data_IF_033713474801
#
_entry.id   IF_033713474801
#
_cell.length_a   1.000
_cell.length_b   1.000
_cell.length_c   1.000
_cell.angle_alpha   90.00
_cell.angle_beta   90.00
_cell.angle_gamma   90.00
#
_symmetry.space_group_name_H-M   'P 1'
#
loop_
_entity.id
_entity.type
_entity.pdbx_description
1 polymer ?
#
# COMPACT_ATOMS: atom_id res chain seq x y z
N UNK A 1 21.80 -6.36 -11.33
CA UNK A 1 21.01 -6.14 -10.11
C UNK A 1 19.49 -6.44 -10.36
N UNK A 2 18.80 -8.11 -10.29
CA UNK A 2 17.85 -7.84 -10.88
C UNK A 2 16.65 -7.36 -9.72
N UNK A 3 16.14 -6.38 -9.59
CA UNK A 3 15.07 -5.94 -8.74
C UNK A 3 13.57 -7.87 -8.33
N UNK A 4 13.88 -7.85 -7.45
CA UNK A 4 12.93 -9.06 -7.38
C UNK A 4 11.48 -8.07 -6.57
N UNK A 5 10.13 -7.89 -7.66
CA UNK A 5 8.99 -7.46 -7.20
C UNK A 5 8.53 -7.73 -5.75
N UNK A 6 8.13 -7.03 -4.43
CA UNK A 6 8.09 -6.90 -2.92
C UNK A 6 6.42 -7.25 -3.40
N UNK A 7 5.66 -6.81 -4.40
CA UNK A 7 4.17 -7.24 -4.72
C UNK A 7 3.49 -8.64 -3.82
N UNK A 8 4.20 -9.63 -4.03
CA UNK A 8 3.97 -10.94 -3.44
C UNK A 8 4.04 -10.69 -1.74
N UNK A 9 4.67 -10.03 -1.26
CA UNK A 9 4.95 -9.39 0.39
C UNK A 9 3.78 -8.89 0.37
N UNK A 10 3.47 -7.79 0.13
CA UNK A 10 2.31 -6.82 0.37
C UNK A 10 1.00 -7.73 0.07
N UNK A 11 0.82 -8.92 -0.65
CA UNK A 11 -0.70 -9.70 -0.75
C UNK A 11 -0.66 -10.38 0.71
N UNK A 12 0.66 -10.89 0.77
CA UNK A 12 1.26 -11.75 2.37
C UNK A 12 0.83 -10.80 3.34
N UNK A 13 0.83 -9.64 3.74
CA UNK A 13 0.85 -8.82 4.50
C UNK A 13 -0.80 -8.27 5.06
N UNK A 14 -1.36 -8.59 3.32
CA UNK A 14 -3.11 -7.57 3.42
C UNK A 14 -3.59 -8.87 3.49
N UNK A 15 -2.86 -9.81 3.42
CA UNK A 15 -4.08 -11.31 3.95
C UNK A 15 -5.06 -11.56 2.04
N UNK A 16 -5.51 -13.10 2.91
CA UNK A 16 -5.95 -13.68 1.41
C UNK A 16 -7.25 -12.97 0.71
N UNK A 17 -7.80 -12.18 1.57
CA UNK A 17 -9.07 -11.33 1.62
C UNK A 17 -8.63 -9.73 0.56
N UNK A 18 -7.54 -9.31 0.54
CA UNK A 18 -7.01 -8.36 -0.35
C UNK A 18 -7.32 -9.04 -1.85
N UNK A 19 -8.15 -7.43 -2.07
CA UNK A 19 -8.27 -7.55 -3.87
C UNK A 19 -7.08 -7.20 -4.32
N UNK A 20 -6.79 -7.46 -5.87
CA UNK A 20 -5.70 -7.20 -7.10
C UNK A 20 -5.87 -5.35 -6.56
N UNK A 21 -6.89 -4.29 -6.68
CA UNK A 21 -6.51 -3.27 -6.25
C UNK A 21 -5.83 -2.56 -5.12
N UNK A 22 -6.26 -3.45 -4.02
CA UNK A 22 -5.35 -3.18 -2.49
C UNK A 22 -4.58 -3.34 -2.45
N UNK A 23 -3.66 -4.51 -3.30
CA UNK A 23 -2.50 -4.85 -3.29
C UNK A 23 -1.69 -3.97 -4.24
N UNK A 24 -2.16 -3.55 -5.47
CA UNK A 24 -2.32 -2.41 -6.17
C UNK A 24 -1.72 -1.21 -5.37
N UNK A 25 -2.51 -0.82 -5.27
CA UNK A 25 -2.72 1.03 -4.39
C UNK A 25 -1.53 0.45 -3.00
N UNK A 26 -1.32 0.19 -2.56
CA UNK A 26 -0.14 -0.14 -1.44
C UNK A 26 1.04 -0.21 -2.25
N UNK A 27 1.49 -0.76 -2.99
CA UNK A 27 2.81 -1.06 -3.75
C UNK A 27 2.96 0.23 -4.38
N UNK A 28 1.67 1.06 -5.44
CA UNK A 28 2.15 2.34 -5.33
C UNK A 28 2.68 3.55 -4.29
N UNK A 29 2.29 3.02 -3.80
CA UNK A 29 2.41 4.10 -2.19
C UNK A 29 3.57 3.84 -1.55
N UNK A 30 3.77 2.51 -1.44
CA UNK A 30 5.11 2.53 -1.11
C UNK A 30 6.66 3.07 -2.29
N UNK A 31 6.33 2.87 -3.25
CA UNK A 31 7.32 3.36 -4.49
C UNK A 31 7.04 4.73 -4.25
N UNK A 32 5.70 5.09 -4.01
CA UNK A 32 5.81 7.07 -3.96
C UNK A 32 6.56 7.24 -3.01
N UNK A 33 6.51 6.60 -1.57
CA UNK A 33 7.39 7.97 -1.14
C UNK A 33 8.96 7.29 -1.10
N UNK A 34 9.76 6.43 -1.88
CA UNK A 34 10.97 6.61 -2.36
C UNK A 34 11.85 7.80 -3.51
N UNK A 35 10.60 8.29 -4.17
CA UNK A 35 10.86 8.90 -5.25
C UNK A 35 11.22 10.34 -5.32
N UNK A 36 10.91 11.20 -4.12
CA UNK A 36 11.81 12.45 -3.93
C UNK A 36 12.67 12.22 -3.60
N UNK A 37 13.85 10.93 -2.55
CA UNK A 37 14.87 10.67 -2.05
C UNK A 37 16.03 10.13 -3.53
N UNK A 38 14.95 9.45 -4.35
CA UNK A 38 15.90 8.90 -5.62
C UNK A 38 16.13 10.16 -7.08
N UNK A 39 15.05 11.34 -6.79
CA UNK A 39 15.02 11.75 -7.03
C UNK A 39 15.95 12.95 -7.12
N UNK A 40 16.06 13.29 -6.12
CA UNK A 40 18.02 14.02 -5.03
C UNK A 40 18.96 13.29 -5.52
N UNK A 41 19.08 12.22 -4.98
CA UNK A 41 20.30 10.91 -6.24
C UNK A 41 20.27 11.34 -7.03
N UNK A 42 19.61 11.11 -7.90
CA UNK A 42 19.62 11.29 -9.56
C UNK A 42 20.68 12.45 -10.20
N UNK A 43 19.86 13.72 -9.30
CA UNK A 43 20.08 15.03 -9.49
C UNK A 43 21.99 15.00 -9.21
N UNK A 44 21.84 14.63 -7.94
CA UNK A 44 23.13 14.67 -7.28
C UNK A 44 24.36 13.95 -8.62
N UNK A 45 24.18 13.24 -8.48
CA UNK A 45 24.78 12.32 -10.02
C UNK A 45 25.16 12.77 -11.19
N UNK A 46 24.12 13.66 -11.50
CA UNK A 46 24.37 14.13 -12.96
C UNK A 46 24.80 15.91 -12.33
N UNK A 47 25.31 16.31 -11.13
CA UNK A 47 25.33 17.56 -11.02
C UNK A 47 26.72 17.07 -10.75
N UNK A 48 27.41 16.40 -10.41
CA UNK A 48 29.00 15.66 -10.43
C UNK A 48 29.89 16.47 -11.76
N UNK A 49 29.57 16.44 -13.29
CA UNK A 49 29.80 16.95 -14.10
C UNK A 49 29.79 18.61 -13.90
N UNK A 50 29.74 19.30 -13.11
CA UNK A 50 29.30 20.61 -13.18
C UNK A 50 29.53 21.16 -11.63
N UNK A 51 29.22 22.50 -11.29
CA UNK A 51 29.56 23.21 -9.96
C UNK A 51 28.98 22.47 -8.98
N UNK A 52 29.32 22.19 -7.89
CA UNK A 52 29.07 21.62 -6.50
C UNK A 52 27.68 22.39 -5.85
N UNK A 53 26.55 22.62 -6.08
CA UNK A 53 25.30 23.55 -5.56
C UNK A 53 25.58 22.83 -3.99
N UNK A 54 25.42 23.90 -3.13
CA UNK A 54 25.06 23.69 -1.57
C UNK A 54 24.01 23.36 -1.74
N UNK A 55 24.17 22.18 -0.26
CA UNK A 55 22.64 21.43 -0.03
C UNK A 55 22.93 20.10 -0.87
N UNK A 56 23.43 19.91 -1.44
CA UNK A 56 23.62 17.94 -2.12
C UNK A 56 24.38 16.98 -1.34
N UNK A 57 24.46 16.71 -0.55
CA UNK A 57 24.98 16.21 0.63
C UNK A 57 24.28 14.58 0.23
N UNK A 58 25.80 13.93 0.82
CA UNK A 58 25.00 12.25 0.25
C UNK A 58 24.07 12.04 1.15
N UNK A 59 22.69 11.28 0.54
CA UNK A 59 21.94 10.61 0.82
C UNK A 59 21.75 9.02 1.85
N UNK A 60 23.50 8.81 1.77
CA UNK A 60 23.59 7.41 2.03
C UNK A 60 23.55 7.30 3.63
N UNK A 61 23.76 8.29 4.51
CA UNK A 61 23.43 8.03 6.09
C UNK A 61 21.96 8.43 5.93
N UNK A 62 21.47 9.18 5.02
CA UNK A 62 19.96 8.97 4.72
C UNK A 62 18.99 7.73 4.53
N UNK A 63 19.81 7.04 3.98
CA UNK A 63 19.21 5.87 2.68
C UNK A 63 18.92 4.78 4.14
N UNK A 64 19.70 4.51 4.49
CA UNK A 64 18.84 3.52 5.78
C UNK A 64 17.85 3.71 6.85
N UNK A 65 18.13 5.17 7.44
CA UNK A 65 17.13 5.73 8.00
C UNK A 65 15.60 6.03 7.34
N UNK A 66 16.10 6.50 6.24
CA UNK A 66 14.56 6.75 4.84
C UNK A 66 14.14 5.35 5.16
N UNK A 67 14.80 4.34 4.66
CA UNK A 67 14.42 2.74 4.23
C UNK A 67 13.82 2.33 5.73
N UNK A 68 14.39 2.35 6.83
CA UNK A 68 13.53 1.79 8.12
C UNK A 68 12.15 2.78 8.52
N UNK A 69 12.25 4.27 7.86
CA UNK A 69 10.87 4.49 7.93
C UNK A 69 9.90 5.07 7.31
N UNK A 70 10.40 4.52 6.33
CA UNK A 70 9.10 3.74 5.18
C UNK A 70 8.57 2.16 5.38
N UNK A 71 9.90 1.73 5.72
CA UNK A 71 9.21 0.13 6.40
C UNK A 71 8.10 -0.06 7.35
N UNK A 72 8.52 1.05 8.48
CA UNK A 72 7.24 1.32 9.19
C UNK A 72 6.34 1.66 9.12
N UNK A 73 6.28 2.95 8.53
CA UNK A 73 5.09 3.75 7.72
C UNK A 73 4.14 2.93 6.73
N UNK A 74 5.09 1.84 6.21
CA UNK A 74 4.42 1.18 5.06
C UNK A 74 3.51 0.25 6.07
N UNK A 75 4.34 -0.73 6.60
CA UNK A 75 3.61 -1.38 7.89
C UNK A 75 2.30 -0.73 8.57
N UNK A 76 2.86 0.32 8.94
CA UNK A 76 0.89 0.42 9.60
C UNK A 76 0.45 0.79 8.79
N UNK A 77 0.71 1.56 7.34
CA UNK A 77 -0.54 2.07 6.41
C UNK A 77 -0.94 -0.01 5.88
N UNK A 78 -0.08 -0.27 5.53
CA UNK A 78 -0.65 -2.39 5.26
C UNK A 78 -1.85 -3.07 6.82
N UNK A 79 -1.39 -2.71 7.53
CA UNK A 79 -2.15 -2.93 8.92
C UNK A 79 -3.59 -2.21 9.01
N UNK A 80 -3.85 -0.76 8.81
CA UNK A 80 -4.91 -0.38 8.28
C UNK A 80 -5.97 -0.87 7.54
N UNK A 81 -5.22 -0.97 6.40
CA UNK A 81 -5.89 -1.19 5.20
C UNK A 81 -6.41 -2.77 5.19
N UNK A 82 -5.57 -3.33 6.11
CA UNK A 82 -5.93 -5.18 5.86
C UNK A 82 -7.00 -4.53 6.83
N UNK A 83 -7.39 -4.14 8.16
CA UNK A 83 -8.62 -4.10 9.13
C UNK A 83 -9.56 -3.17 8.66
N UNK A 84 -9.46 -2.57 7.42
CA UNK A 84 -10.50 -1.69 5.81
C UNK A 84 -11.29 -3.06 5.46
N UNK A 85 -10.37 -4.24 4.87
CA UNK A 85 -10.36 -4.95 3.98
C UNK A 85 -11.50 -6.05 4.55
N UNK A 86 -10.88 -6.48 6.48
CA UNK A 86 -11.32 -7.38 7.09
C UNK A 86 -13.06 -7.12 7.24
N UNK A 87 -13.26 -5.47 7.63
CA UNK A 87 -14.06 -4.92 7.86
C UNK A 87 -15.29 -4.64 6.70
N UNK A 88 -15.03 -4.82 5.33
CA UNK A 88 -16.06 -5.08 4.26
C UNK A 88 -16.31 -6.64 4.29
N UNK A 89 -15.46 -7.08 4.66
CA UNK A 89 -16.38 -8.77 4.29
C UNK A 89 -17.30 -9.00 5.54
N UNK A 90 -17.14 -8.48 7.01
CA UNK A 90 -18.39 -8.31 7.74
C UNK A 90 -19.63 -7.73 7.29
N UNK A 91 -19.63 -6.48 6.81
CA UNK A 91 -20.57 -5.84 6.04
C UNK A 91 -21.37 -6.80 5.06
N UNK A 92 -21.02 -7.58 4.73
CA UNK A 92 -21.38 -8.45 3.50
C UNK A 92 -22.42 -9.90 4.11
N UNK A 93 -22.39 -9.88 5.33
CA UNK A 93 -23.56 -11.32 6.11
C UNK A 93 -24.28 -10.86 6.68
N UNK A 94 -24.80 -9.71 6.98
CA UNK A 94 -25.79 -9.62 7.78
C UNK A 94 -27.40 -9.26 6.92
N UNK A 95 -27.32 -9.91 5.37
CA UNK A 95 -28.31 -9.21 4.56
C UNK A 95 -29.15 -10.51 4.00
N UNK A 96 -29.38 -12.13 4.17
CA UNK A 96 -30.03 -12.93 4.12
C UNK A 96 -30.95 -13.50 5.54
N UNK A 97 -32.17 -11.88 5.42
CA UNK A 97 -33.52 -12.47 5.92
C UNK A 97 -33.91 -13.23 5.03
N UNK A 98 -34.18 -14.79 5.86
CA UNK A 98 -35.16 -15.72 5.19
C UNK A 98 -36.38 -15.07 4.76
N UNK A 99 -37.06 -15.82 3.36
CA UNK A 99 -38.36 -15.02 2.69
C UNK A 99 -39.04 -15.44 3.96
N UNK A 100 -40.24 -14.61 4.55
CA UNK A 100 -41.24 -14.82 4.98
C UNK A 100 -42.69 -15.57 4.24
N UNK A 101 -43.34 -16.63 4.42
CA UNK A 101 -44.20 -17.25 3.68
C UNK A 101 -45.56 -16.43 3.35
N UNK A 102 -45.29 -16.05 1.93
CA UNK A 102 -47.02 -15.25 2.11
C UNK A 102 -47.90 -16.17 2.32
N UNK A 103 -48.85 -15.82 3.31
CA UNK A 103 -49.99 -16.39 3.10
C UNK A 103 -50.92 -15.88 1.92
N UNK A 104 -51.45 -17.33 1.29
CA UNK A 104 -52.73 -16.94 0.61
C UNK A 104 -53.72 -16.52 0.90
N UNK A 105 -54.70 -15.26 1.32
CA UNK A 105 -55.65 -15.17 1.99
C UNK A 105 -56.55 -14.88 0.73
N UNK A 106 -57.94 -15.85 0.88
CA UNK A 106 -58.84 -15.89 -0.62
C UNK A 106 -59.73 -14.82 -0.64
N UNK A 107 -59.98 -14.93 -2.39
CA UNK A 107 -61.62 -14.11 -2.96
C UNK A 107 -62.64 -14.71 -1.77
N UNK A 108 -63.41 -13.23 -1.73
CA UNK A 108 -64.79 -13.39 -1.83
C UNK A 108 -65.31 -11.98 -1.82
#
# INVERSE_FOLDING_TARGET
MKFRDFRPIVREFLGREATEQDVRLCQMSIRAQCFGPLLRERRRKMSMEGPKLPGLEPILDEVEILADHVTHFSLAGIQEVRNRIAARGHAGNEGVAEPVPVMQGERS
#
